data_IF_743148449614
#
_entry.id   IF_743148449614
#
_cell.length_a   1.000
_cell.length_b   1.000
_cell.length_c   1.000
_cell.angle_alpha   90.00
_cell.angle_beta   90.00
_cell.angle_gamma   90.00
#
_symmetry.space_group_name_H-M   'P 1'
#
loop_
_entity.id
_entity.type
_entity.pdbx_description
1 polymer ?
#
# COMPACT_ATOMS: atom_id res chain seq x y z
N UNK A 1 11.45 -18.92 2.71
CA UNK A 1 10.98 -18.24 3.96
C UNK A 1 11.39 -16.94 4.63
N UNK A 2 12.84 -17.20 4.84
CA UNK A 2 13.98 -16.09 5.46
C UNK A 2 13.84 -14.73 4.82
N UNK A 3 13.84 -14.58 3.96
CA UNK A 3 13.35 -12.77 3.69
C UNK A 3 11.91 -12.36 3.63
N UNK A 4 11.02 -13.18 3.87
CA UNK A 4 9.89 -12.46 4.09
C UNK A 4 9.25 -12.42 5.54
N UNK A 5 9.52 -12.59 6.23
CA UNK A 5 9.54 -12.29 8.12
C UNK A 5 9.45 -10.76 8.11
N UNK A 6 11.41 -10.82 7.57
CA UNK A 6 11.62 -9.20 8.18
C UNK A 6 10.64 -7.97 7.13
N UNK A 7 10.82 -8.06 6.19
CA UNK A 7 9.91 -7.56 4.93
C UNK A 7 8.46 -7.47 5.79
N UNK A 8 7.45 -8.43 6.35
CA UNK A 8 6.38 -8.38 7.32
C UNK A 8 6.62 -7.74 8.20
N UNK A 9 7.48 -7.70 9.17
CA UNK A 9 7.34 -7.33 10.43
C UNK A 9 7.65 -5.31 9.90
N UNK A 10 8.29 -5.22 9.24
CA UNK A 10 8.54 -4.15 8.93
C UNK A 10 7.43 -3.23 8.20
N UNK A 11 6.75 -3.78 6.97
CA UNK A 11 5.33 -3.49 6.36
C UNK A 11 4.35 -3.14 7.47
N UNK A 12 4.57 -4.39 8.52
CA UNK A 12 3.29 -4.50 10.30
C UNK A 12 3.46 -2.85 10.98
N UNK A 13 5.39 -2.50 10.94
CA UNK A 13 5.57 -1.71 11.82
C UNK A 13 4.78 -0.39 11.21
N UNK A 14 5.29 -0.50 9.57
CA UNK A 14 4.22 0.80 9.05
C UNK A 14 3.20 1.08 9.18
N UNK A 15 2.51 -0.13 9.16
CA UNK A 15 0.71 0.16 9.38
C UNK A 15 0.45 0.31 10.69
N UNK A 16 1.44 -0.13 11.57
CA UNK A 16 1.01 0.80 13.38
C UNK A 16 1.23 2.11 13.12
N UNK A 17 2.55 2.49 12.35
CA UNK A 17 2.92 3.98 12.93
C UNK A 17 1.84 4.82 11.73
N UNK A 18 0.94 4.64 10.87
CA UNK A 18 0.50 5.05 9.88
C UNK A 18 -1.04 5.19 10.52
N UNK A 19 -1.28 3.73 11.36
CA UNK A 19 -2.59 4.08 12.16
C UNK A 19 -2.66 4.56 13.18
N UNK A 20 -1.68 4.92 14.02
CA UNK A 20 -1.33 5.79 14.86
C UNK A 20 -1.37 7.14 14.67
N UNK A 21 -0.86 7.55 13.77
CA UNK A 21 -0.71 9.02 13.11
C UNK A 21 -1.69 9.22 12.22
N UNK A 22 -2.85 8.40 11.76
CA UNK A 22 -4.06 8.82 11.09
C UNK A 22 -5.04 9.09 12.18
N UNK A 23 -4.89 8.20 13.71
CA UNK A 23 -5.69 8.26 14.43
C UNK A 23 -5.78 9.74 15.30
N UNK A 24 -3.90 9.94 15.29
CA UNK A 24 -3.87 11.21 15.96
C UNK A 24 -4.51 12.18 14.93
N UNK A 25 -4.06 12.56 13.90
CA UNK A 25 -4.57 13.53 13.34
C UNK A 25 -6.14 13.80 13.43
N UNK A 26 -7.02 12.16 12.83
CA UNK A 26 -8.22 12.33 12.51
C UNK A 26 -9.06 12.54 13.87
N UNK A 27 -8.86 12.56 15.05
CA UNK A 27 -9.21 12.82 16.25
C UNK A 27 -9.19 14.59 17.01
N UNK A 28 -8.62 15.14 16.25
CA UNK A 28 -7.98 16.37 16.31
C UNK A 28 -8.72 18.00 15.19
N UNK A 29 -9.20 16.92 14.01
CA UNK A 29 -9.51 17.75 12.57
C UNK A 29 -10.81 17.16 12.84
N UNK A 30 -11.18 18.17 12.37
CA UNK A 30 -12.77 18.27 11.69
C UNK A 30 -13.36 17.67 10.87
N UNK A 31 -14.87 17.05 11.00
CA UNK A 31 -15.33 16.08 10.54
C UNK A 31 -14.90 16.36 8.67
N UNK A 32 -15.06 17.73 8.23
CA UNK A 32 -14.86 17.37 6.96
C UNK A 32 -13.72 17.65 6.11
N UNK A 33 -12.53 16.90 7.21
CA UNK A 33 -11.22 16.39 6.62
C UNK A 33 -10.65 15.22 7.09
N UNK A 34 -11.84 14.64 7.38
CA UNK A 34 -11.60 13.00 7.73
C UNK A 34 -12.77 11.97 7.16
N UNK A 35 -11.80 11.05 6.34
CA UNK A 35 -12.97 10.20 5.68
C UNK A 35 -13.21 9.19 6.98
N UNK A 36 -14.28 8.47 7.60
CA UNK A 36 -14.82 7.28 8.01
C UNK A 36 -14.33 5.94 8.11
N UNK A 37 -13.30 6.33 6.09
CA UNK A 37 -12.82 4.29 5.75
C UNK A 37 -11.88 4.68 5.93
N UNK A 38 -11.03 5.34 6.54
CA UNK A 38 -9.60 5.47 6.64
C UNK A 38 -8.88 3.70 7.22
N UNK A 39 -9.70 3.63 7.79
CA UNK A 39 -8.88 2.04 8.43
C UNK A 39 -9.13 0.83 8.12
N UNK A 40 -10.10 1.19 6.98
CA UNK A 40 -10.37 0.28 5.86
C UNK A 40 -9.25 0.47 4.48
N UNK A 41 -9.35 1.77 4.05
CA UNK A 41 -7.91 1.78 3.27
C UNK A 41 -7.06 1.44 3.77
N UNK A 42 -6.68 1.32 5.10
CA UNK A 42 -5.33 1.37 5.86
C UNK A 42 -5.03 -0.52 5.24
N UNK A 43 -6.06 -1.16 5.99
CA UNK A 43 -6.24 -2.54 5.84
C UNK A 43 -6.03 -3.11 4.76
N UNK A 44 -6.79 -2.52 3.19
CA UNK A 44 -6.68 -3.00 2.35
C UNK A 44 -5.21 -2.55 1.71
N UNK A 45 -4.59 -1.50 1.46
CA UNK A 45 -2.86 -1.70 1.44
C UNK A 45 -2.34 -2.72 2.13
N UNK A 46 -1.87 -2.63 3.36
CA UNK A 46 -1.59 -3.56 3.97
C UNK A 46 -1.57 -5.03 3.82
N UNK A 47 -2.87 -5.55 3.22
CA UNK A 47 -3.26 -7.22 2.52
C UNK A 47 -3.00 -6.97 1.10
N UNK A 48 -3.10 -5.86 0.34
CA UNK A 48 -2.80 -5.95 -0.89
C UNK A 48 -0.74 -5.59 -0.79
N UNK A 49 -0.27 -5.14 -0.07
CA UNK A 49 1.21 -5.02 0.34
C UNK A 49 1.41 -6.44 -0.16
N UNK A 50 0.80 -7.23 1.03
CA UNK A 50 1.59 -8.46 2.06
C UNK A 50 1.56 -9.29 0.63
N UNK A 51 0.15 -9.63 0.37
CA UNK A 51 0.21 -10.71 -1.14
C UNK A 51 0.99 -10.44 -2.23
N UNK A 52 1.08 -8.81 -2.75
CA UNK A 52 1.87 -9.08 -3.66
C UNK A 52 3.62 -8.71 -3.58
N UNK A 53 3.74 -8.91 -2.26
CA UNK A 53 5.37 -9.15 -1.29
C UNK A 53 5.40 -10.44 -1.65
N UNK A 54 4.33 -11.40 -1.12
CA UNK A 54 4.69 -13.12 -1.52
C UNK A 54 4.68 -13.46 -2.87
N UNK A 55 4.11 -12.86 -3.83
CA UNK A 55 3.98 -13.04 -5.21
C UNK A 55 5.93 -12.66 -5.80
N UNK A 56 6.05 -11.18 -5.49
CA UNK A 56 7.56 -11.09 -5.53
C UNK A 56 8.46 -11.84 -5.10
N UNK A 57 8.36 -12.62 -4.12
CA UNK A 57 9.79 -13.59 -3.53
C UNK A 57 9.46 -14.86 -4.28
N UNK A 58 8.58 -15.32 -4.44
CA UNK A 58 8.08 -16.71 -5.44
C UNK A 58 8.48 -16.31 -7.24
N UNK A 59 8.51 -15.14 -7.07
CA UNK A 59 8.77 -14.81 -8.75
C UNK A 59 10.44 -14.67 -8.64
N UNK A 60 11.10 -13.77 -7.66
CA UNK A 60 12.51 -14.03 -7.53
C UNK A 60 13.28 -15.23 -7.53
N UNK A 61 12.53 -16.77 -7.40
CA UNK A 61 13.46 -18.09 -6.97
C UNK A 61 13.29 -17.91 -8.50
N UNK A 62 12.73 -18.10 -9.39
CA UNK A 62 12.81 -18.53 -11.27
C UNK A 62 14.08 -17.69 -11.66
N UNK A 63 13.72 -16.23 -11.72
CA UNK A 63 15.10 -15.69 -12.95
C UNK A 63 14.61 -14.01 -12.62
N UNK A 64 15.98 -13.19 -12.45
CA UNK A 64 16.17 -12.07 -12.33
C UNK A 64 15.24 -11.19 -13.37
N UNK A 65 15.34 -11.60 -14.73
CA UNK A 65 14.92 -10.81 -16.03
C UNK A 65 12.87 -11.09 -15.78
N UNK A 66 13.16 -12.47 -15.24
CA UNK A 66 11.43 -12.46 -15.07
C UNK A 66 10.77 -12.10 -13.40
N UNK A 67 11.45 -11.62 -12.62
CA UNK A 67 10.84 -11.12 -11.40
C UNK A 67 11.05 -9.52 -12.25
N UNK A 68 11.73 -8.58 -12.57
CA UNK A 68 11.62 -7.12 -12.72
C UNK A 68 10.49 -6.77 -13.99
N UNK A 69 10.20 -8.18 -14.71
CA UNK A 69 9.11 -8.06 -15.47
C UNK A 69 7.34 -8.36 -14.94
N UNK A 70 7.61 -9.12 -13.87
CA UNK A 70 6.78 -9.63 -12.82
C UNK A 70 6.14 -8.34 -12.16
N UNK A 71 7.15 -7.69 -11.64
CA UNK A 71 6.90 -6.69 -10.79
C UNK A 71 6.75 -5.56 -11.36
N UNK A 72 7.39 -4.88 -12.63
CA UNK A 72 6.67 -3.63 -13.07
C UNK A 72 4.79 -4.31 -13.62
N UNK A 73 4.78 -5.54 -14.02
CA UNK A 73 3.18 -5.91 -14.47
C UNK A 73 2.41 -5.54 -13.38
N UNK A 74 2.75 -6.50 -12.13
CA UNK A 74 1.67 -6.06 -10.95
C UNK A 74 1.96 -4.37 -10.39
N UNK A 75 2.88 -4.14 -10.68
CA UNK A 75 2.39 -2.69 -10.00
C UNK A 75 1.34 -1.73 -11.25
N UNK A 76 2.00 -1.93 -12.21
CA UNK A 76 1.12 -1.83 -13.15
C UNK A 76 -0.84 -1.93 -12.82
N UNK A 77 -1.23 -3.15 -13.10
CA UNK A 77 -2.29 -3.78 -12.32
C UNK A 77 -2.54 -3.08 -10.75
N UNK A 78 -1.68 -3.35 -10.09
CA UNK A 78 -2.17 -2.20 -8.84
C UNK A 78 -2.37 -0.72 -9.15
N UNK A 79 -1.77 0.03 -9.36
CA UNK A 79 -2.18 1.30 -10.19
C UNK A 79 -3.57 1.25 -10.78
N UNK A 80 -4.04 0.33 -11.69
CA UNK A 80 -5.55 -0.01 -12.00
C UNK A 80 -6.43 -0.48 -10.89
N UNK A 81 -6.24 -1.18 -10.50
CA UNK A 81 -6.94 -1.66 -9.29
C UNK A 81 -7.26 -0.40 -8.38
N UNK A 82 -6.28 0.33 -7.55
CA UNK A 82 -6.67 1.02 -6.86
C UNK A 82 -6.96 2.68 -7.56
N UNK A 83 -6.74 2.87 -8.96
CA UNK A 83 -8.06 4.17 -9.57
C UNK A 83 -9.09 3.31 -9.59
N UNK A 84 -9.18 2.15 -10.20
CA UNK A 84 -10.96 1.61 -9.90
C UNK A 84 -11.47 1.55 -8.77
N UNK A 85 -10.79 1.11 -7.57
CA UNK A 85 -11.43 1.23 -6.20
C UNK A 85 -11.84 2.88 -6.52
N UNK A 86 -10.45 4.17 -6.54
CA UNK A 86 -11.18 5.11 -6.40
C UNK A 86 -12.56 5.81 -6.73
N UNK A 87 -12.65 5.20 -8.25
CA UNK A 87 -13.91 5.61 -8.57
C UNK A 87 -14.61 5.19 -8.32
N UNK A 88 -14.75 4.14 -7.86
CA UNK A 88 -15.97 3.30 -7.82
C UNK A 88 -16.42 3.64 -6.29
N UNK A 89 -15.63 4.29 -4.97
CA UNK A 89 -16.27 4.77 -4.16
C UNK A 89 -16.40 6.20 -4.22
N UNK A 90 -15.92 6.71 -4.94
CA UNK A 90 -16.92 8.28 -5.50
C UNK A 90 -17.75 8.35 -5.88
N UNK A 91 -18.19 7.35 -6.37
CA UNK A 91 -19.53 7.34 -7.32
C UNK A 91 -21.06 7.47 -6.28
N UNK A 92 -20.49 6.15 -5.02
CA UNK A 92 -21.54 6.33 -3.84
C UNK A 92 -21.07 7.49 -2.62
N UNK A 93 -20.33 7.79 -2.82
CA UNK A 93 -19.38 8.87 -1.66
C UNK A 93 -18.95 9.93 -1.95
N UNK A 94 -19.89 11.02 -2.88
CA UNK A 94 -18.79 11.91 -3.29
C UNK A 94 -18.68 13.49 -2.24
N UNK A 95 -19.41 13.11 -1.02
CA UNK A 95 -19.33 13.94 -0.14
C UNK A 95 -17.82 14.12 0.87
N UNK A 96 -17.55 12.68 0.13
CA UNK A 96 -16.12 12.03 1.43
C UNK A 96 -14.85 12.23 0.36
N UNK A 97 -14.99 12.89 -1.40
CA UNK A 97 -14.31 12.48 -2.03
C UNK A 97 -12.62 13.17 -1.74
N UNK A 98 -12.76 14.37 -1.31
CA UNK A 98 -11.85 15.37 -1.24
C UNK A 98 -10.90 14.51 0.27
N UNK A 99 -11.34 14.08 1.38
CA UNK A 99 -10.63 13.60 2.43
C UNK A 99 -10.10 12.19 2.16
N UNK A 100 -11.19 11.12 1.14
CA UNK A 100 -10.77 9.95 1.00
C UNK A 100 -9.66 9.60 -0.15
N UNK A 101 -9.47 10.80 -0.86
CA UNK A 101 -8.46 10.39 -2.29
C UNK A 101 -7.54 11.25 -1.20
N UNK A 102 -7.56 11.96 -0.57
CA UNK A 102 -5.78 12.55 0.16
C UNK A 102 -5.77 11.69 1.25
N UNK A 103 -6.30 10.66 2.05
CA UNK A 103 -5.87 9.40 2.82
C UNK A 103 -5.39 8.62 1.87
N UNK A 104 -6.22 8.38 1.31
CA UNK A 104 -5.56 7.08 -0.26
C UNK A 104 -4.27 7.59 -0.82
N UNK A 105 -4.09 8.79 -0.87
CA UNK A 105 -3.19 9.14 -2.17
C UNK A 105 -1.74 9.55 -1.16
N UNK A 106 -2.10 9.31 0.69
CA UNK A 106 -0.97 9.37 1.54
C UNK A 106 -0.45 8.00 2.15
N UNK A 107 -1.27 7.12 2.26
CA UNK A 107 -1.28 5.73 2.12
C UNK A 107 -0.42 5.10 1.01
N UNK A 108 -0.89 5.43 0.10
CA UNK A 108 -0.50 5.22 -1.44
C UNK A 108 1.08 5.46 -1.56
N UNK A 109 1.67 6.49 -1.49
CA UNK A 109 3.24 7.18 -1.44
C UNK A 109 3.68 5.86 0.02
N UNK A 110 2.83 6.29 1.15
CA UNK A 110 4.01 5.35 2.08
C UNK A 110 4.26 3.95 1.72
N UNK A 111 3.06 3.22 1.62
CA UNK A 111 3.29 1.81 1.07
C UNK A 111 4.12 1.63 0.09
N UNK A 112 3.42 2.31 -1.33
CA UNK A 112 4.60 2.01 -2.50
C UNK A 112 6.31 2.61 -2.51
N UNK A 113 6.48 3.64 -1.73
CA UNK A 113 7.78 4.02 -1.54
C UNK A 113 8.12 3.11 -0.53
N UNK A 114 7.50 2.15 0.34
CA UNK A 114 8.40 0.92 0.76
C UNK A 114 8.51 0.01 0.04
N UNK A 115 7.53 -0.55 -0.83
CA UNK A 115 7.53 -1.22 -1.53
C UNK A 115 8.67 -1.26 -2.80
N UNK A 116 9.11 -0.41 -2.99
CA UNK A 116 10.02 0.00 -3.59
C UNK A 116 11.39 0.22 -3.73
N UNK A 117 11.92 0.72 -2.02
CA UNK A 117 12.63 0.50 -1.73
C UNK A 117 13.49 -0.73 -1.08
N UNK A 118 11.96 -1.81 -0.87
CA UNK A 118 12.41 -2.91 -0.31
C UNK A 118 12.62 -3.80 -1.69
N UNK A 119 12.12 -3.96 -2.80
CA UNK A 119 12.67 -4.43 -3.72
C UNK A 119 14.32 -4.16 -4.88
N UNK A 120 14.21 -2.99 -4.59
CA UNK A 120 15.64 -2.13 -4.86
C UNK A 120 16.67 -2.80 -3.64
N UNK A 121 16.33 -3.16 -2.59
CA UNK A 121 17.50 -3.92 -1.49
C UNK A 121 17.33 -5.42 -2.07
N UNK A 122 16.13 -6.04 -2.13
CA UNK A 122 16.43 -7.41 -2.71
C UNK A 122 17.47 -7.43 -4.18
N UNK A 123 17.53 -6.59 -5.43
CA UNK A 123 17.94 -6.32 -6.43
C UNK A 123 19.75 -5.96 -5.91
N UNK A 124 19.89 -5.46 -5.28
CA UNK A 124 21.54 -5.23 -4.83
C UNK A 124 21.97 -5.50 -3.81
N UNK A 125 21.64 -6.83 -3.34
CA UNK A 125 21.70 -7.68 -2.30
C UNK A 125 22.63 -8.91 -2.79
N UNK A 126 22.62 -8.98 -4.17
CA UNK A 126 23.32 -9.59 -4.92
C UNK A 126 24.46 -9.22 -5.99
#
# INVERSE_FOLDING_TARGET
>A
MTIYKPFFVKLLSLTIVLALLSGLVFSQTTKAWTTPTWPYILLFFFLSNSLLFWFYVRAHEKKLSAFTNFFMMATFLKLLLYLAIIVVYLLFNRADAAPFLLTFFVYYLAFTGYEVASILKIQKAK
#
